data_IF_265876327920
#
_entry.id   IF_265876327920
#
_cell.length_a   1.000
_cell.length_b   1.000
_cell.length_c   1.000
_cell.angle_alpha   90.00
_cell.angle_beta   90.00
_cell.angle_gamma   90.00
#
_symmetry.space_group_name_H-M   'P 1'
#
loop_
_entity.id
_entity.type
_entity.pdbx_description
1 polymer ?
#
# COMPACT_ATOMS: atom_id res chain seq x y z
N UNK A 1 -9.11 -18.24 -6.37
CA UNK A 1 -8.38 -16.91 -6.12
C UNK A 1 -8.66 -16.35 -5.06
N UNK A 2 -9.70 -16.19 -4.33
CA UNK A 2 -9.60 -16.53 -2.37
C UNK A 2 -8.81 -17.28 -1.82
N UNK A 3 -8.48 -18.36 -2.27
CA UNK A 3 -7.72 -18.96 -1.22
C UNK A 3 -6.35 -19.05 -2.03
N UNK A 4 -5.90 -18.43 -2.92
CA UNK A 4 -4.67 -17.94 -3.61
C UNK A 4 -4.35 -16.66 -3.05
N UNK A 5 -5.48 -15.73 -2.72
CA UNK A 5 -4.98 -15.02 -1.82
C UNK A 5 -4.27 -14.78 -0.18
N UNK A 6 -4.96 -15.91 0.15
CA UNK A 6 -4.97 -16.13 1.37
C UNK A 6 -3.64 -16.70 1.67
N UNK A 7 -3.10 -17.82 0.36
CA UNK A 7 -1.93 -18.16 0.75
C UNK A 7 -0.92 -17.15 0.49
N UNK A 8 -0.99 -15.95 -0.57
CA UNK A 8 -0.09 -15.30 -0.48
C UNK A 8 0.58 -14.36 0.81
N UNK A 9 -1.05 -13.92 1.54
CA UNK A 9 -0.99 -13.29 2.38
C UNK A 9 0.02 -13.88 3.82
N UNK A 10 -0.72 -15.47 3.98
CA UNK A 10 -0.16 -16.22 4.63
C UNK A 10 1.71 -15.98 4.99
N UNK A 11 2.21 -16.25 3.62
CA UNK A 11 3.83 -16.38 2.95
C UNK A 11 4.06 -15.41 2.96
N UNK A 12 3.51 -13.94 3.00
CA UNK A 12 4.22 -12.56 3.24
C UNK A 12 4.37 -12.46 4.65
N UNK A 13 3.02 -12.52 5.48
CA UNK A 13 3.31 -12.49 7.13
C UNK A 13 4.28 -13.89 7.97
N UNK A 14 4.88 -14.54 6.83
CA UNK A 14 6.02 -15.04 7.70
C UNK A 14 7.02 -14.71 6.99
N UNK A 15 7.42 -13.40 6.19
CA UNK A 15 8.07 -12.84 6.14
C UNK A 15 8.51 -13.10 4.23
N UNK A 16 8.19 -14.32 3.55
CA UNK A 16 8.52 -14.04 2.07
C UNK A 16 8.19 -12.93 1.54
N UNK A 17 9.54 -12.08 0.89
CA UNK A 17 9.34 -10.67 0.03
C UNK A 17 8.85 -10.85 -0.93
N UNK A 18 8.84 -12.09 -1.63
CA UNK A 18 8.23 -12.43 -3.03
C UNK A 18 6.65 -12.07 -3.15
N UNK A 19 6.44 -12.82 -2.21
CA UNK A 19 4.53 -12.97 -1.24
C UNK A 19 4.08 -11.53 -1.30
N UNK A 20 5.00 -10.84 -0.54
CA UNK A 20 4.87 -9.48 -0.51
C UNK A 20 4.81 -8.52 -1.96
N UNK A 21 5.74 -8.47 -2.22
CA UNK A 21 5.95 -8.17 -3.49
C UNK A 21 4.56 -8.31 -4.80
N UNK A 22 4.63 -9.89 -4.47
CA UNK A 22 3.39 -9.87 -5.59
C UNK A 22 1.62 -9.45 -4.79
N UNK A 23 1.66 -9.39 -3.91
CA UNK A 23 0.43 -9.03 -2.87
C UNK A 23 0.61 -7.36 -3.22
N UNK A 24 1.52 -6.31 -3.23
CA UNK A 24 1.42 -5.13 -3.30
C UNK A 24 1.31 -5.23 -4.91
N UNK A 25 2.05 -5.94 -5.72
CA UNK A 25 1.70 -4.86 -7.48
C UNK A 25 -0.12 -5.30 -7.84
N UNK A 26 -0.47 -6.31 -7.16
CA UNK A 26 -1.88 -6.57 -7.74
C UNK A 26 -2.39 -5.74 -7.32
N UNK A 27 -2.28 -5.16 -5.90
CA UNK A 27 -3.18 -4.11 -4.91
C UNK A 27 -2.95 -2.89 -5.64
N UNK A 28 -1.75 -2.57 -6.76
CA UNK A 28 -1.49 -1.32 -6.44
C UNK A 28 -2.64 -0.31 -7.26
N UNK A 29 -3.50 -0.69 -7.91
CA UNK A 29 -4.51 0.11 -8.39
C UNK A 29 -5.78 0.56 -7.45
N UNK A 30 -5.87 -0.48 -6.38
CA UNK A 30 -6.52 -0.02 -5.05
C UNK A 30 -6.11 1.26 -4.39
N UNK A 31 -4.65 1.34 -4.28
CA UNK A 31 -3.63 2.26 -3.65
C UNK A 31 -4.32 3.54 -4.73
N UNK A 32 -4.41 3.05 -5.83
CA UNK A 32 -4.37 4.72 -6.54
C UNK A 32 -6.05 4.86 -6.77
N UNK A 33 -6.86 4.29 -6.59
CA UNK A 33 -7.86 4.41 -6.55
C UNK A 33 -8.29 5.38 -5.12
N UNK A 34 -7.61 4.91 -4.39
CA UNK A 34 -8.25 5.80 -2.97
C UNK A 34 -7.45 7.18 -2.55
N UNK A 35 -5.86 7.07 -3.50
CA UNK A 35 -5.38 8.54 -3.31
C UNK A 35 -5.89 9.60 -3.91
N UNK A 36 -6.95 8.55 -5.24
CA UNK A 36 -7.26 10.17 -6.21
C UNK A 36 -8.93 10.67 -5.35
N UNK A 37 -9.28 10.03 -4.39
CA UNK A 37 -10.38 10.48 -3.37
C UNK A 37 -9.74 11.52 -2.20
N UNK A 38 -8.29 11.53 -2.09
CA UNK A 38 -8.01 12.71 -1.74
C UNK A 38 -6.92 13.66 -2.44
N UNK A 39 -7.51 13.98 -3.77
CA UNK A 39 -6.72 14.74 -5.03
C UNK A 39 -7.22 15.95 -4.39
N UNK A 40 -6.07 16.90 -4.03
CA UNK A 40 -6.08 18.33 -3.74
C UNK A 40 -5.86 18.28 -2.42
N UNK A 41 -6.13 17.67 -1.79
CA UNK A 41 -5.78 17.40 -0.29
C UNK A 41 -3.98 17.11 0.33
N UNK A 42 -3.00 16.74 -0.73
CA UNK A 42 -1.76 16.78 -0.91
C UNK A 42 -0.73 16.65 -1.48
N UNK A 43 0.14 16.51 -1.37
CA UNK A 43 0.92 16.00 -2.92
C UNK A 43 0.45 14.17 -2.72
N UNK A 44 0.34 14.00 -4.34
CA UNK A 44 0.08 13.28 -5.07
C UNK A 44 1.12 12.05 -4.40
N UNK A 45 2.19 12.58 -4.47
CA UNK A 45 3.55 11.26 -4.26
C UNK A 45 3.46 10.82 -2.61
N UNK A 46 3.60 11.77 -1.95
CA UNK A 46 3.25 11.84 -0.65
C UNK A 46 1.97 10.79 -0.30
N UNK A 47 0.96 10.77 -0.74
CA UNK A 47 -0.54 9.98 -0.45
C UNK A 47 -0.24 8.80 -0.97
N UNK A 48 0.89 8.44 -2.34
CA UNK A 48 0.64 7.22 -2.72
C UNK A 48 1.77 6.59 -1.82
N UNK A 49 2.78 7.28 -0.98
CA UNK A 49 3.63 6.68 -0.21
C UNK A 49 2.81 5.72 0.77
N UNK A 50 2.27 6.50 1.46
CA UNK A 50 1.53 6.37 2.59
C UNK A 50 0.22 5.36 2.41
N UNK A 51 -0.01 5.42 1.31
CA UNK A 51 -1.01 4.46 0.99
C UNK A 51 -0.43 2.68 0.61
N UNK A 52 1.17 3.01 -0.27
CA UNK A 52 1.62 1.65 0.17
C UNK A 52 2.10 1.26 1.61
N UNK A 53 1.93 2.19 2.74
CA UNK A 53 2.49 1.70 3.95
C UNK A 53 1.21 1.08 4.48
N UNK A 54 0.09 1.58 4.20
CA UNK A 54 -0.70 1.51 4.64
C UNK A 54 -1.41 -0.05 4.45
N UNK A 55 -1.10 -0.45 2.74
CA UNK A 55 -0.89 -1.92 2.27
C UNK A 55 -0.29 -2.87 2.87
N UNK A 56 0.99 -2.56 2.96
CA UNK A 56 1.89 -2.90 3.92
C UNK A 56 1.25 -3.97 5.18
N UNK A 57 0.77 -2.84 5.50
CA UNK A 57 0.36 -3.10 7.24
C UNK A 57 -0.70 -3.78 7.30
N UNK A 58 -1.65 -3.46 6.24
CA UNK A 58 -2.59 -4.23 6.27
C UNK A 58 -2.47 -5.72 5.68
N UNK A 59 -1.90 -5.98 4.87
CA UNK A 59 -1.39 -7.57 4.45
C UNK A 59 -0.89 -8.23 6.04
N UNK A 60 0.08 -7.54 6.18
CA UNK A 60 0.84 -7.61 7.55
C UNK A 60 -0.12 -8.13 8.95
N UNK A 61 -1.17 -7.52 9.05
CA UNK A 61 -1.89 -7.58 10.04
C UNK A 61 -3.56 -8.06 9.64
N UNK A 62 -3.59 -8.56 8.71
CA UNK A 62 -4.69 -9.34 8.19
C UNK A 62 -5.14 -10.55 8.72
N UNK A 63 -6.24 -10.69 9.50
CA UNK A 63 -6.65 -12.26 10.65
C UNK A 63 -7.26 -13.08 9.11
N UNK A 64 -6.21 -13.93 8.97
CA UNK A 64 -6.92 -15.14 8.22
C UNK A 64 -7.85 -15.83 8.58
N UNK A 65 -8.40 -15.75 10.16
CA UNK A 65 -8.91 -16.72 10.39
C UNK A 65 -10.89 -16.29 10.31
N UNK A 66 -10.38 -14.77 9.91
CA UNK A 66 -12.38 -14.64 9.46
C UNK A 66 -12.20 -14.53 8.21
N UNK A 67 -13.70 -14.45 8.22
CA UNK A 67 -14.17 -14.71 6.78
C UNK A 67 -14.62 -13.36 6.23
N UNK A 68 -13.59 -12.22 6.07
CA UNK A 68 -13.68 -11.16 5.46
C UNK A 68 -13.12 -11.15 4.41
N UNK A 69 -13.08 -10.54 3.10
CA UNK A 69 -12.64 -9.75 1.95
C UNK A 69 -11.32 -9.08 2.63
N UNK A 70 -9.69 -9.53 2.02
CA UNK A 70 -9.02 -8.75 2.10
C UNK A 70 -9.30 -7.11 1.93
N UNK A 71 -9.68 -7.00 0.55
CA UNK A 71 -10.39 -5.41 0.14
C UNK A 71 -11.21 -4.77 1.26
N UNK A 72 -11.99 -5.50 1.13
CA UNK A 72 -13.09 -4.94 3.01
C UNK A 72 -11.90 -4.56 4.18
N UNK A 73 -11.12 -5.13 4.11
CA UNK A 73 -10.25 -4.80 5.33
C UNK A 73 -9.14 -3.28 4.96
N UNK A 74 -8.93 -3.81 4.07
CA UNK A 74 -7.69 -3.14 3.27
C UNK A 74 -7.88 -1.42 3.18
N UNK A 75 -8.87 -1.28 2.11
CA UNK A 75 -9.25 -0.07 1.94
C UNK A 75 -9.27 0.95 3.47
N UNK A 76 -9.87 0.82 4.56
CA UNK A 76 -9.78 1.54 5.48
C UNK A 76 -8.23 1.84 6.16
N UNK A 77 -7.18 0.59 6.00
CA UNK A 77 -6.06 0.82 6.34
C UNK A 77 -5.48 1.81 5.83
N UNK A 78 -5.41 2.01 4.47
CA UNK A 78 -4.78 2.71 3.51
C UNK A 78 -5.33 3.83 3.49
N UNK A 79 -6.64 4.63 3.18
CA UNK A 79 -7.47 5.62 3.50
C UNK A 79 -7.20 6.46 4.69
N UNK A 80 -6.69 5.32 6.19
CA UNK A 80 -6.27 5.81 7.29
C UNK A 80 -4.54 6.42 7.87
N UNK A 81 -3.90 5.82 6.74
CA UNK A 81 -2.26 6.23 6.80
C UNK A 81 -2.63 7.57 6.20
N UNK A 82 -3.17 7.83 4.99
CA UNK A 82 -3.69 9.24 4.35
C UNK A 82 -4.16 10.30 5.44
N UNK A 83 -4.82 10.14 6.19
CA UNK A 83 -5.94 10.93 6.72
C UNK A 83 -4.88 11.45 7.82
N UNK A 84 -4.43 10.16 7.86
CA UNK A 84 -3.17 10.15 9.69
C UNK A 84 -2.91 11.56 9.04
N UNK A 85 -1.43 11.49 8.27
CA UNK A 85 -0.78 12.44 7.37
C UNK A 85 -1.72 13.51 7.50
N UNK A 86 -2.43 13.64 6.62
CA UNK A 86 -3.34 15.27 6.28
C UNK A 86 -3.87 15.82 7.59
N UNK A 87 -4.32 15.37 8.78
CA UNK A 87 -4.60 15.74 10.05
C UNK A 87 -3.04 15.90 11.22
N UNK A 88 -2.09 15.38 10.75
CA UNK A 88 -0.80 16.02 11.55
C UNK A 88 0.07 16.73 11.07
N UNK A 89 1.14 16.26 10.36
CA UNK A 89 2.63 17.14 10.65
C UNK A 89 2.44 16.93 8.81
N UNK A 90 2.60 16.20 7.86
CA UNK A 90 2.65 16.41 6.05
C UNK A 90 3.97 15.72 6.67
N UNK A 91 4.91 16.37 5.38
CA UNK A 91 5.91 16.23 4.93
C UNK A 91 7.11 15.52 6.05
N UNK A 92 7.08 16.18 7.23
CA UNK A 92 8.19 15.49 8.19
C UNK A 92 7.64 14.05 8.43
N UNK A 93 6.21 13.87 8.87
CA UNK A 93 5.72 12.57 9.07
C UNK A 93 5.63 11.65 8.13
N UNK A 94 5.36 11.97 6.71
CA UNK A 94 5.63 10.86 5.47
C UNK A 94 7.11 10.13 5.80
N UNK A 95 8.56 11.67 5.52
CA UNK A 95 9.82 11.30 5.90
C UNK A 95 9.93 9.62 6.88
N UNK A 96 9.60 10.33 7.97
CA UNK A 96 9.34 9.29 8.98
C UNK A 96 8.91 7.88 9.01
N UNK A 97 7.81 7.83 8.40
CA UNK A 97 7.28 6.34 8.50
C UNK A 97 7.83 6.26 7.31
N UNK A 98 8.01 6.71 5.93
CA UNK A 98 8.88 5.91 4.50
C UNK A 98 10.28 5.11 5.07
N UNK A 99 10.92 6.31 6.19
CA UNK A 99 12.23 5.68 7.15
C UNK A 99 12.14 3.96 7.05
N UNK A 100 11.08 4.09 8.22
CA UNK A 100 10.73 2.98 9.18
C UNK A 100 10.31 1.87 8.14
N UNK A 101 9.65 1.94 6.58
CA UNK A 101 9.10 1.14 5.92
C UNK A 101 9.88 1.10 4.21
N UNK A 102 11.36 1.59 4.62
CA UNK A 102 12.00 2.25 3.35
C UNK A 102 11.87 1.01 2.60
N UNK A 103 12.02 -0.56 2.88
CA UNK A 103 12.70 -1.76 1.83
C UNK A 103 11.39 -2.23 1.20
N UNK A 104 10.25 -2.16 1.95
CA UNK A 104 8.86 -2.08 2.05
C UNK A 104 8.23 -1.40 0.88
N UNK A 105 8.33 0.15 1.13
CA UNK A 105 8.17 1.09 -0.17
C UNK A 105 8.73 0.81 -1.65
N UNK A 106 10.18 1.33 -1.17
CA UNK A 106 11.04 0.68 -2.13
C UNK A 106 10.17 -0.39 -3.16
N UNK A 107 10.04 -1.80 -2.84
CA UNK A 107 9.74 -2.57 -3.30
C UNK A 107 8.21 -2.72 -4.18
N UNK A 108 7.44 -1.51 -3.58
CA UNK A 108 6.02 -1.49 -3.92
C UNK A 108 6.29 -0.67 -5.44
N UNK A 109 7.53 0.58 -5.10
CA UNK A 109 7.83 1.52 -6.21
C UNK A 109 8.43 1.01 -7.67
N UNK A 110 8.94 -0.16 -7.22
CA UNK A 110 9.68 -0.65 -8.37
C UNK A 110 8.75 -2.13 -9.30
N UNK A 111 7.87 -2.23 -8.10
CA UNK A 111 6.60 -3.36 -8.81
C UNK A 111 6.45 -2.60 -9.83
N UNK A 112 5.71 -1.32 -9.25
CA UNK A 112 5.10 -0.84 -10.51
C UNK A 112 6.04 -0.05 -11.70
N UNK A 113 7.24 0.00 -11.01
CA UNK A 113 8.33 0.74 -13.01
C UNK A 113 8.48 -0.41 -13.43
N UNK A 114 8.14 -1.64 -13.18
CA UNK A 114 8.33 -2.79 -13.82
C UNK A 114 6.80 -3.36 -14.45
N UNK A 115 5.73 -2.71 -14.43
CA UNK A 115 5.27 -2.97 -14.87
C UNK A 115 4.74 -1.35 -16.11
N UNK A 116 5.31 -0.63 -15.58
CA UNK A 116 4.82 0.14 -16.46
C UNK A 116 5.83 0.98 -17.30
N UNK A 117 7.46 0.56 -16.90
CA UNK A 117 8.21 0.86 -17.68
C UNK A 117 9.30 2.43 -17.56
N UNK A 118 8.38 2.91 -16.28
CA UNK A 118 8.58 4.14 -16.03
C UNK A 118 8.73 4.31 -14.43
N UNK A 119 8.90 5.40 -14.31
CA UNK A 119 8.64 6.17 -12.56
C UNK A 119 7.22 6.45 -12.13
N UNK A 120 6.82 6.20 -11.37
CA UNK A 120 5.49 5.93 -10.81
C UNK A 120 4.99 7.60 -10.88
N UNK A 121 4.06 7.92 -11.73
CA UNK A 121 3.25 9.12 -11.77
C UNK A 121 1.95 8.76 -11.51
N UNK A 122 1.00 9.58 -10.74
CA UNK A 122 -0.62 9.54 -10.31
C UNK A 122 -1.25 9.60 -11.64
N UNK A 123 -0.45 10.94 -12.81
CA UNK A 123 -1.37 11.11 -13.61
C UNK A 123 -1.42 9.69 -14.96
N UNK A 124 -0.61 8.81 -14.44
CA UNK A 124 -0.53 7.81 -15.74
C UNK A 124 -1.37 6.29 -15.38
N UNK A 125 -2.26 6.75 -14.09
CA UNK A 125 -3.47 6.06 -13.13
C UNK A 125 -4.51 6.18 -13.39
#
# INVERSE_FOLDING_TARGET
MREELRRQIALAQQGDPAALDRLTRSNLPLVHSIVRRFAGRGEPEDLFQLGCIGLIKAIRDFDLTRPVEFSTYAVPKIAGEMRRFLRDDGPIKVSRTVKEHAAAVQRARQALCAETGESPRLSQL
#
